data_IF_833926876262
#
_entry.id   IF_833926876262
#
_cell.length_a   1.000
_cell.length_b   1.000
_cell.length_c   1.000
_cell.angle_alpha   90.00
_cell.angle_beta   90.00
_cell.angle_gamma   90.00
#
_symmetry.space_group_name_H-M   'P 1'
#
loop_
_entity.id
_entity.type
_entity.pdbx_description
1 polymer ?
#
# COMPACT_ATOMS: atom_id res chain seq x y z
N UNK A 1 -2.18 0.65 18.86
CA UNK A 1 -2.36 2.18 19.56
C UNK A 1 -3.67 2.41 18.61
N UNK A 2 -4.40 3.15 19.24
CA UNK A 2 -5.54 3.80 18.86
C UNK A 2 -6.82 2.70 18.08
N UNK A 3 -6.64 1.15 18.18
CA UNK A 3 -7.56 0.58 17.30
C UNK A 3 -6.94 0.23 15.97
N UNK A 4 -6.35 1.30 15.75
CA UNK A 4 -5.75 1.12 14.09
C UNK A 4 -4.25 -0.09 14.17
N UNK A 5 -4.67 -0.51 13.25
CA UNK A 5 -3.64 -1.83 12.58
C UNK A 5 -3.23 -1.03 11.19
N UNK A 6 -1.38 -1.41 11.63
CA UNK A 6 -0.63 -0.55 10.25
C UNK A 6 0.36 -1.59 10.12
N UNK A 7 0.40 -2.01 9.05
CA UNK A 7 1.35 -3.20 8.37
C UNK A 7 2.81 -2.50 7.30
N UNK A 8 3.79 -2.29 8.27
CA UNK A 8 4.29 -1.82 7.42
C UNK A 8 5.32 -3.24 6.32
N UNK A 9 5.62 -3.64 5.39
CA UNK A 9 5.79 -4.70 4.75
C UNK A 9 7.17 -4.96 4.35
N UNK A 10 8.12 -3.74 4.98
CA UNK A 10 9.52 -3.55 4.59
C UNK A 10 9.92 -3.74 3.16
N UNK A 11 10.84 -4.64 3.01
CA UNK A 11 11.34 -5.13 1.49
C UNK A 11 10.93 -6.05 1.09
N UNK A 12 9.34 -6.48 1.22
CA UNK A 12 8.75 -7.91 0.62
C UNK A 12 9.22 -8.08 -0.71
N UNK A 13 9.59 -8.72 -1.35
CA UNK A 13 10.03 -9.38 -2.46
C UNK A 13 9.15 -10.50 -3.46
N UNK A 14 8.00 -10.91 -2.66
CA UNK A 14 7.35 -11.95 -2.93
C UNK A 14 6.04 -11.93 -2.91
N UNK A 15 4.84 -12.66 -3.18
CA UNK A 15 3.50 -13.06 -2.64
C UNK A 15 3.62 -13.47 -1.22
N UNK A 16 2.60 -13.43 -0.57
CA UNK A 16 2.00 -14.13 0.61
C UNK A 16 1.92 -15.10 0.55
N UNK A 17 2.29 -16.15 1.09
CA UNK A 17 1.56 -17.64 1.59
C UNK A 17 -0.16 -17.22 2.03
N UNK A 18 -1.34 -17.86 1.55
CA UNK A 18 -2.47 -17.94 2.34
C UNK A 18 -2.32 -18.10 4.05
N UNK A 19 -0.98 -18.42 5.09
CA UNK A 19 -0.99 -18.77 5.84
C UNK A 19 -0.15 -17.47 6.42
N UNK A 20 0.34 -16.46 6.16
CA UNK A 20 0.88 -15.18 5.97
C UNK A 20 0.18 -14.59 6.08
N UNK A 21 -0.67 -14.37 5.15
CA UNK A 21 -1.93 -13.48 4.68
C UNK A 21 -2.84 -13.26 5.84
N UNK A 22 -3.21 -15.11 6.30
CA UNK A 22 -4.14 -14.64 7.62
C UNK A 22 -3.54 -14.41 8.65
N UNK A 23 -2.25 -14.74 8.68
CA UNK A 23 -1.64 -14.63 9.86
C UNK A 23 -1.41 -12.95 10.01
N UNK A 24 -1.37 -12.31 9.65
CA UNK A 24 -1.33 -10.61 9.51
C UNK A 24 -2.38 -9.81 10.61
N UNK A 25 -3.91 -10.81 10.02
CA UNK A 25 -5.13 -10.39 10.46
C UNK A 25 -5.57 -8.89 9.49
N UNK A 26 -6.47 -8.29 10.17
CA UNK A 26 -7.39 -6.89 9.43
C UNK A 26 -5.98 -5.64 9.86
N UNK A 27 -5.56 -5.27 8.34
CA UNK A 27 -5.16 -4.43 8.65
C UNK A 27 -5.53 -2.97 7.91
N UNK A 28 -5.77 -1.87 8.65
CA UNK A 28 -5.99 -0.74 8.46
C UNK A 28 -5.44 0.41 7.85
N UNK A 29 -3.79 0.37 7.47
CA UNK A 29 -2.85 1.02 6.75
C UNK A 29 -2.16 0.25 6.59
N UNK A 30 -1.70 0.08 4.91
CA UNK A 30 -0.97 -1.09 4.28
C UNK A 30 0.20 0.10 4.31
N UNK A 31 1.57 -0.10 4.30
CA UNK A 31 3.16 0.02 3.83
C UNK A 31 3.49 -0.68 2.71
N UNK A 32 3.86 -0.43 1.70
CA UNK A 32 3.92 -1.75 0.52
C UNK A 32 5.03 -1.34 -0.54
N UNK A 33 6.22 -2.37 -0.79
CA UNK A 33 6.97 -1.61 -2.10
C UNK A 33 6.60 -1.63 -3.03
N UNK A 34 7.09 -1.31 -4.12
CA UNK A 34 6.45 -1.10 -5.88
C UNK A 34 7.84 -0.60 -6.50
N UNK A 35 8.58 -0.64 -6.24
CA UNK A 35 10.25 -0.32 -7.04
C UNK A 35 10.62 -1.48 -8.08
N UNK A 36 9.96 -3.01 -7.63
CA UNK A 36 10.21 -3.74 -8.72
C UNK A 36 11.54 -4.52 -9.03
N UNK A 37 12.63 -3.80 -8.73
CA UNK A 37 13.84 -4.47 -8.32
C UNK A 37 14.67 -5.03 -7.75
N UNK A 38 14.49 -4.46 -6.44
CA UNK A 38 14.36 -5.04 -4.74
C UNK A 38 13.67 -5.94 -4.45
N UNK A 39 12.16 -5.58 -4.59
CA UNK A 39 11.26 -5.65 -3.92
C UNK A 39 10.00 -5.97 -4.80
N UNK A 40 8.81 -6.30 -4.28
CA UNK A 40 7.65 -6.22 -5.54
C UNK A 40 7.41 -5.20 -6.57
N UNK A 41 7.24 -6.06 -7.66
CA UNK A 41 6.97 -4.71 -8.43
C UNK A 41 5.45 -3.85 -8.40
N UNK A 42 4.66 -3.20 -9.62
CA UNK A 42 3.46 -3.18 -9.15
C UNK A 42 2.41 -3.94 -9.47
N UNK A 43 2.67 -4.93 -10.30
CA UNK A 43 1.85 -5.94 -10.17
C UNK A 43 1.99 -6.95 -9.25
N UNK A 44 3.04 -7.08 -8.86
CA UNK A 44 2.99 -7.76 -7.46
C UNK A 44 1.88 -7.22 -6.45
N UNK A 45 2.87 -5.90 -6.10
CA UNK A 45 2.24 -5.17 -4.99
C UNK A 45 0.56 -5.09 -4.75
N UNK A 46 -0.20 -5.29 -6.55
CA UNK A 46 -1.55 -4.85 -6.47
C UNK A 46 -1.80 -6.18 -5.93
N UNK A 47 -1.31 -7.50 -5.91
CA UNK A 47 -2.16 -8.32 -5.42
C UNK A 47 -1.85 -8.99 -4.31
N UNK A 48 -0.58 -8.68 -3.46
CA UNK A 48 -0.69 -8.48 -2.05
C UNK A 48 -1.46 -7.27 -1.52
N UNK A 49 -1.72 -6.19 -2.24
CA UNK A 49 -2.94 -5.36 -1.44
C UNK A 49 -4.86 -5.94 -1.60
N UNK A 50 -4.49 -6.99 -2.65
CA UNK A 50 -5.73 -7.89 -2.54
C UNK A 50 -5.72 -8.87 -1.68
N UNK A 51 -4.17 -9.69 -1.07
CA UNK A 51 -4.40 -10.67 -0.38
C UNK A 51 -4.86 -10.06 1.24
N UNK A 52 -4.46 -9.07 1.42
CA UNK A 52 -4.38 -8.04 2.70
C UNK A 52 -5.92 -7.31 2.99
N UNK A 53 -6.05 -7.02 1.23
CA UNK A 53 -7.62 -5.51 1.58
C UNK A 53 -7.27 -4.66 2.86
N UNK A 54 -6.36 -4.28 2.60
CA UNK A 54 -6.43 -2.78 3.18
C UNK A 54 -7.60 -1.87 3.15
N UNK A 55 -7.51 -0.61 4.51
CA UNK A 55 -8.35 0.58 3.84
C UNK A 55 -7.58 1.58 3.11
N UNK A 56 -6.83 1.88 3.61
CA UNK A 56 -5.49 2.58 2.78
C UNK A 56 -4.11 1.78 2.67
N UNK A 57 -3.29 2.33 1.78
CA UNK A 57 -2.42 2.03 1.06
C UNK A 57 -1.24 3.51 0.65
N UNK A 58 0.03 3.25 1.61
CA UNK A 58 0.94 4.06 0.75
C UNK A 58 2.34 3.75 0.28
N UNK A 59 2.21 3.74 -0.99
CA UNK A 59 3.43 2.99 -1.30
C UNK A 59 4.68 3.13 -0.91
N UNK A 60 5.72 2.97 -1.10
CA UNK A 60 7.32 3.06 -0.34
C UNK A 60 8.10 2.23 -1.84
N UNK A 61 9.52 2.36 -1.43
CA UNK A 61 10.61 1.95 -1.88
C UNK A 61 10.63 2.42 -3.42
N UNK A 62 9.86 3.43 -4.09
CA UNK A 62 10.02 3.45 -5.50
C UNK A 62 10.93 4.86 -6.34
N UNK A 63 11.17 5.15 -7.30
CA UNK A 63 12.17 5.99 -7.43
C UNK A 63 12.09 7.23 -7.21
N UNK A 64 12.94 8.01 -6.47
CA UNK A 64 12.80 9.55 -6.16
C UNK A 64 14.00 10.09 -6.58
N UNK A 65 13.72 11.61 -6.69
CA UNK A 65 14.91 12.00 -7.20
C UNK A 65 16.19 12.07 -6.34
N UNK A 66 16.07 11.88 -5.24
CA UNK A 66 17.17 11.55 -4.14
C UNK A 66 18.28 10.03 -4.17
N UNK A 67 17.33 9.24 -5.23
CA UNK A 67 18.14 7.55 -5.75
C UNK A 67 18.97 7.76 -6.89
N UNK A 68 20.31 6.92 -6.67
CA UNK A 68 21.01 7.45 -7.86
C UNK A 68 21.63 5.90 -8.23
N UNK A 69 20.60 4.73 -8.05
CA UNK A 69 20.27 4.14 -8.60
C UNK A 69 18.95 3.85 -8.82
N UNK A 70 18.41 3.15 -10.35
CA UNK A 70 17.64 2.20 -11.08
C UNK A 70 16.53 1.84 -10.11
N UNK A 71 15.66 2.12 -9.74
CA UNK A 71 14.02 1.26 -9.71
C UNK A 71 12.71 1.70 -10.28
N UNK A 72 11.67 0.92 -10.20
CA UNK A 72 10.41 1.71 -11.09
C UNK A 72 9.78 3.23 -10.40
N UNK A 73 9.02 3.94 -10.98
CA UNK A 73 8.57 5.48 -10.25
C UNK A 73 7.34 4.67 -10.04
N UNK A 74 6.80 5.21 -8.83
CA UNK A 74 5.43 5.20 -8.29
C UNK A 74 4.26 4.86 -9.52
N UNK A 75 4.16 5.80 -10.63
CA UNK A 75 3.16 5.62 -11.64
C UNK A 75 3.05 4.88 -12.36
N UNK A 76 3.76 3.21 -12.12
CA UNK A 76 3.28 2.14 -12.34
C UNK A 76 2.67 1.26 -11.24
N UNK A 77 2.50 1.81 -10.50
CA UNK A 77 1.95 0.98 -9.30
C UNK A 77 0.21 1.81 -9.51
N UNK A 78 0.55 3.62 -9.18
CA UNK A 78 -0.33 4.42 -9.21
C UNK A 78 -1.45 4.39 -10.49
N UNK A 79 -1.43 4.14 -11.66
CA UNK A 79 -1.99 3.48 -12.77
C UNK A 79 -3.67 3.02 -12.64
N UNK A 80 -4.43 3.46 -12.92
CA UNK A 80 -6.01 2.83 -12.69
C UNK A 80 -6.48 3.09 -11.41
N UNK A 81 -5.88 3.99 -10.26
CA UNK A 81 -6.13 4.04 -9.02
C UNK A 81 -6.28 5.08 -8.44
N UNK A 82 -7.38 6.11 -7.81
CA UNK A 82 -7.67 6.94 -7.25
C UNK A 82 -6.35 7.14 -6.22
N UNK A 83 -6.29 8.25 -6.02
CA UNK A 83 -5.00 8.66 -5.45
C UNK A 83 -5.19 10.45 -4.90
N UNK A 84 -4.47 10.07 -2.82
CA UNK A 84 -4.61 11.26 -2.56
C UNK A 84 -2.79 11.98 -2.39
N UNK A 85 -2.73 13.16 -2.11
CA UNK A 85 -1.13 13.63 -2.26
C UNK A 85 -1.65 14.71 -0.75
N UNK A 86 -1.20 14.23 0.30
CA UNK A 86 -1.31 14.95 1.08
C UNK A 86 0.17 16.09 2.03
N UNK A 87 0.86 15.73 0.57
CA UNK A 87 2.28 16.16 1.15
C UNK A 87 3.37 15.44 1.99
N UNK A 88 4.22 15.48 2.88
CA UNK A 88 4.78 14.62 3.50
C UNK A 88 3.91 13.64 4.99
N UNK A 89 2.93 14.07 5.15
CA UNK A 89 2.11 13.86 6.19
C UNK A 89 0.89 13.39 6.25
N UNK A 90 0.22 11.87 6.30
CA UNK A 90 -0.96 11.76 6.74
C UNK A 90 -1.74 10.97 7.92
N UNK A 91 -2.72 11.91 8.21
CA UNK A 91 -2.91 11.62 9.96
C UNK A 91 -4.42 10.68 9.31
N UNK A 92 -4.14 9.61 10.55
CA UNK A 92 -5.58 8.79 10.05
C UNK A 92 -5.89 8.59 11.23
N UNK A 93 -7.77 8.33 11.39
CA UNK A 93 -8.09 8.43 12.71
C UNK A 93 -9.63 6.85 12.16
N UNK A 94 -9.73 6.11 13.35
CA UNK A 94 -11.02 4.97 13.18
C UNK A 94 -12.22 5.91 12.52
N UNK A 95 -12.68 7.32 12.47
CA UNK A 95 -13.76 7.32 11.61
C UNK A 95 -13.11 8.42 10.53
N UNK A 96 -12.33 8.36 10.08
CA UNK A 96 -11.75 9.18 8.68
C UNK A 96 -11.46 7.76 8.16
N UNK A 97 -11.22 6.09 8.16
CA UNK A 97 -10.76 5.35 7.95
C UNK A 97 -11.80 5.37 6.77
N UNK A 98 -11.82 5.15 5.19
CA UNK A 98 -12.56 4.40 4.66
C UNK A 98 -13.52 3.39 5.19
N UNK A 99 -14.46 3.46 4.89
CA UNK A 99 -14.91 1.81 5.48
C UNK A 99 -14.97 0.77 4.20
N UNK A 100 -14.54 -0.02 5.20
CA UNK A 100 -13.85 -1.08 4.38
C UNK A 100 -14.80 -2.10 3.29
N UNK A 101 -14.84 -2.47 2.36
CA UNK A 101 -15.42 -2.96 1.34
C UNK A 101 -16.12 -4.05 1.95
N UNK A 102 -17.33 -4.30 2.76
CA UNK A 102 -17.70 -5.48 3.04
C UNK A 102 -18.84 -6.19 1.76
N UNK A 103 -17.99 -6.95 1.11
CA UNK A 103 -19.51 -7.44 0.20
C UNK A 103 -18.21 -8.17 -1.25
N UNK A 104 -18.89 -9.49 -1.74
CA UNK A 104 -18.31 -9.55 -3.31
C UNK A 104 -19.48 -8.81 -4.02
N UNK A 105 -18.62 -7.78 -4.10
CA UNK A 105 -19.70 -6.86 -5.18
C UNK A 105 -18.10 -5.60 -5.68
N UNK A 106 -18.22 -5.12 -6.74
CA UNK A 106 -17.42 -4.30 -6.73
C UNK A 106 -17.58 -2.37 -5.97
N UNK A 107 -16.99 -3.11 -4.87
CA UNK A 107 -17.05 -1.85 -3.64
C UNK A 107 -15.58 -0.91 -4.34
N UNK A 108 -15.37 -0.24 -3.96
CA UNK A 108 -14.38 1.13 -4.05
C UNK A 108 -12.81 0.35 -3.19
N UNK A 109 -11.76 0.33 -4.38
CA UNK A 109 -10.54 -0.21 -4.03
C UNK A 109 -10.13 -0.06 -2.70
N UNK A 110 -9.30 0.01 -2.33
CA UNK A 110 -8.43 0.98 -1.05
C UNK A 110 -8.35 3.00 -1.42
N UNK A 111 -8.37 3.45 -0.40
CA UNK A 111 -7.32 5.06 -0.50
C UNK A 111 -5.74 4.86 -0.88
N UNK A 112 -5.54 5.30 -1.85
CA UNK A 112 -4.17 5.11 -2.16
C UNK A 112 -3.67 6.83 -1.55
N UNK A 113 -2.37 6.43 -1.16
CA UNK A 113 -2.02 7.96 -0.58
C UNK A 113 -0.18 8.02 -0.62
N UNK A 114 -0.19 8.57 -1.43
CA UNK A 114 1.06 8.98 -2.36
C UNK A 114 1.48 9.70 -1.40
N UNK A 115 2.82 9.93 -0.32
CA UNK A 115 3.01 11.03 0.52
C UNK A 115 4.80 11.03 -0.45
N UNK A 116 4.62 12.94 -0.43
CA UNK A 116 6.21 13.50 -0.72
C UNK A 116 7.49 12.95 -0.35
N UNK A 117 8.43 12.22 -0.93
CA UNK A 117 9.39 11.94 -0.16
C UNK A 117 10.48 12.70 -0.67
N UNK A 118 11.24 14.12 0.36
CA UNK A 118 12.14 14.79 -0.30
C UNK A 118 13.34 14.18 -0.08
#
# INVERSE_FOLDING_TARGET
MDGIRVCHLGDLGHLLSERDAAALGDVDVLMIPVGGVYTLDAGGAKKVVGQIRPKVVIPMHFMTPALTFEVDPPDRFLSGQKVERPGTTFAVSKERLPKGGEGEGEGEGPLIVLLDYK
#
